data_IF_804362867704
#
_entry.id   IF_804362867704
#
_cell.length_a   1.000
_cell.length_b   1.000
_cell.length_c   1.000
_cell.angle_alpha   90.00
_cell.angle_beta   90.00
_cell.angle_gamma   90.00
#
_symmetry.space_group_name_H-M   'P 1'
#
loop_
_entity.id
_entity.type
_entity.pdbx_description
1 polymer ?
#
# COMPACT_ATOMS: atom_id res chain seq x y z
N UNK A 1 14.67 -26.79 3.57
CA UNK A 1 13.41 -26.75 3.09
C UNK A 1 13.12 -24.92 3.31
N UNK A 2 13.66 -24.00 2.71
CA UNK A 2 13.43 -23.12 3.94
C UNK A 2 13.29 -22.08 3.01
N UNK A 3 11.57 -21.27 3.03
CA UNK A 3 10.96 -20.45 2.65
C UNK A 3 11.67 -19.42 3.03
N UNK A 4 12.49 -18.64 1.87
CA UNK A 4 13.22 -17.15 2.08
C UNK A 4 12.14 -16.38 1.90
N UNK A 5 11.76 -15.95 3.06
CA UNK A 5 10.62 -14.83 3.40
C UNK A 5 11.55 -13.18 2.92
N UNK A 6 11.95 -13.43 1.40
CA UNK A 6 12.20 -12.19 1.16
C UNK A 6 11.41 -11.18 1.02
N UNK A 7 11.51 -10.00 2.27
CA UNK A 7 10.59 -9.25 2.40
C UNK A 7 10.63 -8.75 0.79
N UNK A 8 11.60 -9.03 0.02
CA UNK A 8 11.53 -8.37 -1.36
C UNK A 8 11.01 -9.80 -2.51
N UNK A 9 10.10 -9.35 -3.10
CA UNK A 9 10.42 -10.35 -4.29
C UNK A 9 11.56 -9.82 -5.30
N UNK A 10 12.36 -10.69 -5.88
CA UNK A 10 13.47 -10.34 -6.70
C UNK A 10 13.45 -8.87 -7.82
N UNK A 11 11.63 -8.49 -7.64
CA UNK A 11 11.26 -7.52 -8.59
C UNK A 11 10.68 -6.09 -8.27
N UNK A 12 11.50 -6.46 -6.99
CA UNK A 12 10.67 -4.70 -6.34
C UNK A 12 9.12 -4.61 -6.32
N UNK A 13 8.18 -5.47 -6.36
CA UNK A 13 7.00 -5.21 -5.69
C UNK A 13 6.85 -5.13 -4.48
N UNK A 14 6.07 -4.21 -4.19
CA UNK A 14 5.06 -4.52 -2.74
C UNK A 14 4.44 -5.46 -2.23
N UNK A 15 4.78 -6.18 -0.69
CA UNK A 15 4.85 -7.63 -0.24
C UNK A 15 3.34 -7.27 0.62
N UNK A 16 2.83 -8.38 0.91
CA UNK A 16 1.52 -8.18 2.27
C UNK A 16 1.81 -7.12 3.14
N UNK A 17 2.39 -7.62 3.72
CA UNK A 17 3.46 -6.34 5.09
C UNK A 17 3.48 -5.44 5.00
N UNK A 18 4.00 -4.72 3.83
CA UNK A 18 4.35 -3.44 3.64
C UNK A 18 3.14 -2.79 3.42
N UNK A 19 2.28 -3.86 2.33
CA UNK A 19 0.79 -3.00 1.94
C UNK A 19 0.10 -2.64 2.94
N UNK A 20 0.09 -4.16 4.37
CA UNK A 20 -0.90 -3.21 5.80
C UNK A 20 -0.27 -2.52 6.47
N UNK A 21 1.09 -2.68 6.28
CA UNK A 21 1.88 -1.49 7.08
C UNK A 21 1.61 -0.04 6.81
N UNK A 22 1.70 0.17 5.22
CA UNK A 22 1.44 1.42 4.46
C UNK A 22 -0.43 1.63 4.81
N UNK A 23 -1.38 0.50 5.05
CA UNK A 23 -2.88 0.46 5.47
C UNK A 23 -3.20 1.59 6.57
N UNK A 24 -2.40 1.27 7.36
CA UNK A 24 -2.22 1.84 9.07
C UNK A 24 -1.87 2.86 8.86
N UNK A 25 -1.14 3.57 7.79
CA UNK A 25 -0.58 5.04 7.88
C UNK A 25 -1.35 6.01 7.02
N UNK A 26 -2.40 5.64 5.91
CA UNK A 26 -2.99 6.37 5.43
C UNK A 26 -4.08 6.69 5.40
N UNK A 27 -4.98 5.89 6.34
CA UNK A 27 -5.98 6.34 7.40
C UNK A 27 -7.50 6.54 6.21
N UNK A 28 -8.15 7.29 6.69
CA UNK A 28 -9.66 7.52 6.00
C UNK A 28 -9.77 8.09 4.73
N UNK A 29 -8.07 8.70 4.27
CA UNK A 29 -8.71 9.35 2.97
C UNK A 29 -8.14 8.64 1.89
N UNK A 30 -7.73 7.45 2.14
CA UNK A 30 -7.64 6.27 1.31
C UNK A 30 -8.16 6.60 -0.40
N UNK A 31 -9.26 6.75 -0.27
CA UNK A 31 -9.95 7.13 -1.54
C UNK A 31 -9.51 7.79 -2.59
N UNK A 32 -8.69 9.01 -2.04
CA UNK A 32 -8.13 9.90 -3.10
C UNK A 32 -7.03 9.56 -3.39
N UNK A 33 -6.07 9.14 -2.45
CA UNK A 33 -4.93 8.14 -3.28
C UNK A 33 -5.39 7.10 -3.89
N UNK A 34 -6.80 6.37 -3.81
CA UNK A 34 -6.98 5.32 -4.83
C UNK A 34 -7.14 5.78 -6.17
N UNK A 35 -7.90 7.52 -6.05
CA UNK A 35 -7.90 8.07 -7.49
C UNK A 35 -6.81 8.20 -8.26
N UNK A 36 -5.95 8.32 -7.35
CA UNK A 36 -4.57 9.00 -7.70
C UNK A 36 -3.36 7.99 -8.46
N UNK A 37 -3.76 6.88 -7.96
CA UNK A 37 -3.34 5.77 -8.10
C UNK A 37 -3.65 5.07 -9.96
N UNK A 38 -5.03 5.87 -10.24
CA UNK A 38 -6.03 5.42 -11.54
C UNK A 38 -6.63 4.47 -11.03
N UNK A 39 -7.37 4.14 -9.91
CA UNK A 39 -8.19 3.48 -10.10
C UNK A 39 -9.91 4.13 -10.02
N UNK A 40 -10.72 3.74 -10.09
CA UNK A 40 -11.72 3.99 -10.31
C UNK A 40 -12.68 4.41 -9.03
N UNK A 41 -13.50 5.63 -9.02
CA UNK A 41 -14.46 5.31 -8.08
C UNK A 41 -15.79 4.27 -7.34
N UNK A 42 -15.65 3.37 -8.87
CA UNK A 42 -16.53 2.55 -9.23
C UNK A 42 -15.65 1.35 -8.10
N UNK A 43 -14.44 1.04 -8.30
CA UNK A 43 -13.87 0.43 -7.86
C UNK A 43 -13.54 0.05 -5.92
N UNK A 44 -13.37 1.87 -5.89
CA UNK A 44 -13.51 1.99 -4.47
C UNK A 44 -14.35 1.55 -3.44
N UNK A 45 -15.83 2.24 -4.25
CA UNK A 45 -17.55 2.13 -3.62
C UNK A 45 -17.36 0.02 -3.41
N UNK A 46 -16.86 -0.33 -4.34
CA UNK A 46 -17.03 -2.02 -4.21
C UNK A 46 -16.26 -2.08 -3.06
N UNK A 47 -14.97 -1.85 -3.11
CA UNK A 47 -13.77 -1.90 -1.85
C UNK A 47 -14.58 -1.39 -0.80
N UNK A 48 -15.00 -0.36 -0.63
CA UNK A 48 -16.17 -0.07 0.63
C UNK A 48 -17.30 -0.83 1.38
N UNK A 49 -17.82 -1.38 -0.08
CA UNK A 49 -19.11 -2.31 0.19
C UNK A 49 -18.82 -3.77 0.50
N UNK A 50 -17.15 -3.93 -0.12
CA UNK A 50 -17.10 -5.31 0.62
C UNK A 50 -16.55 -5.80 2.07
N UNK A 51 -16.07 -4.20 2.80
CA UNK A 51 -15.64 -4.28 3.84
C UNK A 51 -16.01 -2.76 4.80
N UNK A 52 -17.33 -2.82 4.98
CA UNK A 52 -17.52 -1.44 5.31
C UNK A 52 -16.94 -0.90 7.18
N UNK A 53 -16.79 -2.21 8.00
CA UNK A 53 -16.28 -1.89 9.32
C UNK A 53 -14.82 -1.76 9.54
N UNK A 54 -13.81 -2.48 8.41
CA UNK A 54 -12.41 -2.52 8.57
C UNK A 54 -11.98 -1.58 7.27
N UNK A 55 -11.49 -0.22 7.96
CA UNK A 55 -10.57 0.58 7.18
C UNK A 55 -9.59 0.38 6.67
N UNK A 56 -8.22 -0.52 7.45
CA UNK A 56 -7.38 -1.25 7.40
C UNK A 56 -7.88 -1.84 6.30
N UNK A 57 -8.67 -2.84 6.07
CA UNK A 57 -8.80 -3.93 4.77
C UNK A 57 -9.96 -3.78 3.56
N UNK A 58 -10.35 -2.28 3.81
CA UNK A 58 -10.36 -1.28 2.74
C UNK A 58 -9.08 -1.18 2.31
N UNK A 59 -7.87 -0.09 2.91
CA UNK A 59 -7.06 0.29 2.05
C UNK A 59 -6.05 -0.46 1.66
N UNK A 60 -6.27 -2.25 2.46
CA UNK A 60 -5.14 -3.20 1.92
C UNK A 60 -5.82 -3.83 0.10
N UNK A 61 -7.22 -3.85 -0.05
CA UNK A 61 -7.73 -3.89 -0.86
C UNK A 61 -7.70 -3.37 -1.85
N UNK A 62 -7.81 -1.87 -1.71
CA UNK A 62 -7.45 -1.31 -2.72
C UNK A 62 -6.39 -1.43 -3.45
N UNK A 63 -5.26 -1.32 -2.03
CA UNK A 63 -3.76 -1.75 -2.57
C UNK A 63 -3.75 -2.73 -3.20
N UNK A 64 -3.75 -3.46 -2.95
CA UNK A 64 -4.36 -5.01 -3.53
C UNK A 64 -4.73 -4.58 -5.11
N UNK A 65 -5.23 -4.12 -5.18
CA UNK A 65 -6.76 -3.71 -6.47
C UNK A 65 -5.79 -3.13 -7.72
N UNK A 66 -4.88 -1.98 -6.84
CA UNK A 66 -3.99 -1.29 -7.96
C UNK A 66 -2.61 -2.02 -7.92
N UNK A 67 -1.93 -2.92 -7.18
CA UNK A 67 -0.97 -4.03 -7.47
C UNK A 67 -1.34 -4.86 -8.52
N UNK A 68 -2.68 -5.21 -8.44
CA UNK A 68 -3.29 -6.51 -9.61
C UNK A 68 -2.78 -5.72 -11.11
N UNK A 69 -3.54 -4.18 -10.78
CA UNK A 69 -4.13 -3.73 -11.98
C UNK A 69 -2.33 -3.18 -13.02
N UNK A 70 -1.43 -2.60 -11.98
CA UNK A 70 0.03 -2.15 -12.46
C UNK A 70 1.11 -3.42 -12.44
N UNK A 71 0.30 -4.41 -11.59
CA UNK A 71 1.64 -5.18 -11.93
C UNK A 71 2.86 -4.94 -11.53
N UNK A 72 4.18 -4.82 -12.23
CA UNK A 72 5.30 -5.18 -12.60
C UNK A 72 5.62 -3.06 -12.45
N UNK A 73 4.42 -2.15 -12.07
CA UNK A 73 4.69 -0.68 -12.36
C UNK A 73 4.67 -0.48 -10.67
N UNK A 74 3.89 -1.22 -10.07
CA UNK A 74 3.09 -1.09 -8.67
C UNK A 74 3.75 -1.12 -8.09
N UNK A 75 5.60 0.25 -7.83
CA UNK A 75 6.64 0.13 -7.35
C UNK A 75 6.21 1.17 -5.48
N UNK A 76 6.80 1.12 -5.01
CA UNK A 76 6.63 1.57 -3.92
C UNK A 76 7.25 3.39 -4.70
N UNK A 77 8.39 3.43 -5.20
CA UNK A 77 8.60 4.82 -6.05
C UNK A 77 7.48 5.37 -6.31
N UNK A 78 6.46 4.70 -7.14
CA UNK A 78 4.79 5.57 -7.95
C UNK A 78 4.04 5.66 -6.46
N UNK A 79 4.10 4.98 -5.66
CA UNK A 79 3.09 5.06 -4.92
C UNK A 79 3.61 6.77 -3.99
N UNK A 80 5.12 6.46 -3.58
CA UNK A 80 5.69 8.13 -3.61
C UNK A 80 5.06 9.37 -3.94
N UNK A 81 5.78 9.12 -4.72
CA UNK A 81 4.95 10.21 -5.76
C UNK A 81 3.54 10.63 -5.63
N UNK A 82 2.78 9.60 -5.78
CA UNK A 82 1.56 9.98 -5.51
C UNK A 82 1.13 10.62 -4.03
N UNK A 83 2.06 10.31 -2.95
CA UNK A 83 1.50 10.92 -1.42
C UNK A 83 2.23 12.34 -1.34
N UNK A 84 3.17 12.31 -2.28
CA UNK A 84 4.27 13.53 -2.49
C UNK A 84 3.22 14.40 -3.08
N UNK A 85 2.73 13.85 -4.16
CA UNK A 85 1.52 15.31 -4.93
C UNK A 85 0.36 15.32 -4.09
N UNK A 86 0.01 14.65 -2.83
CA UNK A 86 -1.08 14.43 -2.43
C UNK A 86 -0.75 15.16 -0.98
N UNK A 87 0.67 15.76 -0.87
CA UNK A 87 0.87 16.78 0.10
C UNK A 87 1.14 15.67 1.93
N UNK A 88 0.88 14.28 1.57
CA UNK A 88 1.11 13.43 2.48
C UNK A 88 2.12 13.08 3.12
N UNK A 89 3.19 14.19 3.34
CA UNK A 89 4.69 14.10 4.06
C UNK A 89 4.61 13.49 5.18
N UNK A 90 3.70 13.61 6.15
CA UNK A 90 3.43 12.51 7.02
C UNK A 90 3.58 11.10 6.93
N UNK A 91 2.77 10.72 5.99
CA UNK A 91 2.87 9.45 5.64
C UNK A 91 3.88 8.76 4.99
N UNK A 92 4.75 10.18 4.04
CA UNK A 92 6.45 9.64 3.87
C UNK A 92 6.97 9.49 4.43
N UNK A 93 7.30 10.15 5.18
CA UNK A 93 7.91 10.56 6.57
C UNK A 93 8.01 9.17 7.27
N UNK A 94 6.69 8.83 7.49
CA UNK A 94 6.60 7.10 8.51
C UNK A 94 6.93 5.83 7.20
N UNK A 95 6.33 6.14 6.23
CA UNK A 95 7.06 5.45 5.14
C UNK A 95 8.58 5.25 5.09
N UNK A 96 9.16 6.15 5.00
CA UNK A 96 10.86 6.37 4.90
C UNK A 96 11.31 6.05 6.47
N UNK A 97 11.03 6.46 7.31
CA UNK A 97 10.69 6.10 8.98
C UNK A 97 10.50 4.61 9.54
N UNK A 98 9.96 4.35 8.80
CA UNK A 98 9.95 2.38 9.32
C UNK A 98 10.88 2.07 8.39
N UNK A 99 12.02 1.77 9.27
CA UNK A 99 13.12 1.06 8.76
C UNK A 99 12.64 -0.03 7.85
N UNK A 100 13.31 -0.61 7.37
CA UNK A 100 14.03 -2.40 6.65
C UNK A 100 14.36 -3.10 7.94
N UNK A 101 13.62 -2.93 9.33
CA UNK A 101 13.89 -3.30 10.61
C UNK A 101 12.23 -3.48 11.46
N UNK A 102 12.26 -4.85 10.61
CA UNK A 102 11.20 -5.71 11.93
C UNK A 102 12.06 -7.02 11.44
N UNK A 103 12.84 -7.57 12.47
CA UNK A 103 13.33 -8.70 12.93
C UNK A 103 14.18 -9.45 11.82
N UNK A 104 15.42 -9.19 11.84
CA UNK A 104 16.46 -10.04 12.56
C UNK A 104 17.25 -9.82 13.67
N UNK A 105 16.35 -10.12 14.87
CA UNK A 105 17.11 -10.15 16.18
C UNK A 105 17.65 -11.45 16.88
N UNK A 106 18.70 -11.68 17.46
CA UNK A 106 20.28 -12.89 17.21
C UNK A 106 19.58 -14.10 16.50
#
# INVERSE_FOLDING_TARGET
MTTNASIYTSNGCLTDQKLIAISTLIGQRYPELGLKLGLTEAQLAEVKDTTPDNLQHQIFHMLSLWVKKEQKQATLHKLHEVLKELGWISVLTQIQNTPDIFYVIP
#
